data_IF_560367395320
#
_entry.id   IF_560367395320
#
_cell.length_a   1.000
_cell.length_b   1.000
_cell.length_c   1.000
_cell.angle_alpha   90.00
_cell.angle_beta   90.00
_cell.angle_gamma   90.00
#
_symmetry.space_group_name_H-M   'P 1'
#
loop_
_entity.id
_entity.type
_entity.pdbx_description
1 polymer ?
#
# COMPACT_ATOMS: atom_id res chain seq x y z
N UNK A 1 -15.15 9.00 8.62
CA UNK A 1 -14.21 9.35 7.37
C UNK A 1 -13.02 8.13 7.16
N UNK A 2 -13.48 7.68 5.43
CA UNK A 2 -12.42 7.32 5.18
C UNK A 2 -10.87 8.42 5.64
N UNK A 3 -9.80 7.66 5.67
CA UNK A 3 -8.97 8.39 5.63
C UNK A 3 -8.49 8.41 4.04
N UNK A 4 -8.03 9.12 3.85
CA UNK A 4 -7.27 9.20 1.91
C UNK A 4 -6.08 8.74 2.40
N UNK A 5 -5.36 8.24 1.47
CA UNK A 5 -4.29 7.27 1.69
C UNK A 5 -3.27 8.44 0.72
N UNK A 6 -1.92 9.06 1.53
CA UNK A 6 -0.88 9.53 0.60
C UNK A 6 0.26 9.17 0.53
N UNK A 7 0.90 9.70 -0.20
CA UNK A 7 2.27 9.45 -0.09
C UNK A 7 3.51 9.37 0.99
N UNK A 8 3.76 8.29 1.01
CA UNK A 8 4.56 8.08 2.36
C UNK A 8 3.61 6.46 2.70
N UNK A 9 2.62 6.72 2.87
CA UNK A 9 1.32 5.91 3.78
C UNK A 9 2.04 4.06 3.45
N UNK A 10 1.96 3.69 4.72
CA UNK A 10 2.42 1.88 4.39
C UNK A 10 1.21 1.41 4.28
N UNK A 11 0.98 0.58 3.31
CA UNK A 11 -0.29 -0.16 2.85
C UNK A 11 -0.28 -1.66 2.81
N UNK A 12 -1.02 -2.76 3.53
CA UNK A 12 -1.14 -4.42 2.99
C UNK A 12 -1.85 -4.37 1.71
N UNK A 13 -1.70 -5.27 0.92
CA UNK A 13 -2.54 -5.71 -0.63
C UNK A 13 -3.74 -6.51 -0.09
N UNK A 14 -4.31 -6.42 -0.05
CA UNK A 14 -6.35 -7.12 0.05
C UNK A 14 -6.97 -8.38 -0.53
N UNK A 15 -5.47 -7.62 -1.24
CA UNK A 15 -5.82 -9.42 -2.50
C UNK A 15 -4.46 -9.68 -3.27
N UNK A 16 -4.52 -11.34 -3.71
CA UNK A 16 -3.06 -12.20 -4.33
C UNK A 16 -2.99 -11.62 -5.52
N UNK A 17 -1.47 -11.44 -5.96
CA UNK A 17 -0.92 -10.85 -7.36
C UNK A 17 -0.18 -11.36 -7.53
N UNK A 18 -0.46 -12.92 -7.89
CA UNK A 18 0.81 -13.43 -8.24
C UNK A 18 1.49 -13.51 -9.52
N UNK A 19 1.33 -12.66 -10.53
CA UNK A 19 1.50 -12.14 -11.60
C UNK A 19 2.96 -11.46 -10.94
N UNK A 20 2.98 -10.49 -10.19
CA UNK A 20 3.65 -9.81 -8.88
C UNK A 20 4.33 -10.84 -8.37
N UNK A 21 4.76 -11.82 -7.88
CA UNK A 21 4.74 -12.83 -6.79
C UNK A 21 4.28 -12.26 -5.37
N UNK A 22 3.11 -11.01 -5.28
CA UNK A 22 2.59 -10.76 -4.16
C UNK A 22 1.39 -11.33 -3.60
N UNK A 23 1.22 -11.50 -2.37
CA UNK A 23 0.36 -12.48 -1.76
C UNK A 23 0.05 -10.92 -1.24
N UNK A 24 -1.83 -11.44 -0.55
CA UNK A 24 -2.36 -10.95 0.07
C UNK A 24 -1.88 -10.81 1.66
N UNK A 25 -1.98 -9.51 2.26
CA UNK A 25 -1.06 -8.99 3.54
C UNK A 25 0.28 -8.69 3.56
N UNK A 26 0.73 -8.87 2.04
CA UNK A 26 2.20 -7.88 2.02
C UNK A 26 1.65 -6.57 2.45
N UNK A 27 3.34 -6.21 2.74
CA UNK A 27 3.29 -4.36 3.23
C UNK A 27 4.02 -3.99 1.88
N UNK A 28 3.42 -2.67 1.73
CA UNK A 28 4.35 -1.53 1.13
C UNK A 28 4.03 -0.10 1.49
N UNK A 29 4.81 0.21 0.20
CA UNK A 29 5.28 1.80 0.81
C UNK A 29 4.52 2.38 -0.51
N UNK A 30 3.06 3.42 -0.36
CA UNK A 30 3.07 4.18 -1.44
C UNK A 30 4.01 5.23 -1.82
N UNK A 31 4.05 5.14 -3.27
CA UNK A 31 5.43 6.28 -3.68
C UNK A 31 4.96 7.07 -4.83
N UNK A 32 3.53 7.06 -5.08
CA UNK A 32 2.85 8.29 -6.37
C UNK A 32 1.41 7.52 -6.34
N UNK A 33 0.92 9.03 -5.90
CA UNK A 33 -0.59 8.89 -6.49
C UNK A 33 -1.04 9.35 -7.63
N UNK A 34 -1.32 8.20 -8.17
CA UNK A 34 -1.77 8.44 -10.24
C UNK A 34 -3.13 8.87 -9.68
N UNK A 35 -3.56 8.97 -11.33
CA UNK A 35 -5.11 9.36 -11.62
C UNK A 35 -5.78 10.30 -10.48
N UNK A 36 -5.35 11.18 -10.03
CA UNK A 36 -5.71 11.72 -9.24
C UNK A 36 -6.48 11.77 -8.03
N UNK A 37 -5.77 9.95 -7.53
CA UNK A 37 -6.21 9.50 -6.19
C UNK A 37 -6.73 8.12 -6.72
N UNK A 38 -6.96 7.94 -8.16
CA UNK A 38 -7.76 7.05 -8.52
C UNK A 38 -6.96 5.62 -8.82
N UNK A 39 -5.65 5.96 -8.36
CA UNK A 39 -4.89 4.48 -7.94
C UNK A 39 -3.59 5.30 -7.08
N UNK A 40 -2.49 4.21 -6.96
CA UNK A 40 -1.41 4.45 -6.07
C UNK A 40 -0.12 3.52 -6.39
N UNK A 41 0.87 4.03 -6.65
CA UNK A 41 2.36 3.15 -7.24
C UNK A 41 2.80 2.76 -5.49
N UNK A 42 2.84 1.54 -6.01
CA UNK A 42 3.03 1.39 -4.38
C UNK A 42 4.45 0.26 -4.40
N UNK A 43 5.26 0.76 -3.67
CA UNK A 43 6.62 -0.13 -3.62
C UNK A 43 6.85 -1.04 -2.55
N UNK A 44 7.51 -2.18 -3.24
CA UNK A 44 7.53 -3.71 -2.21
C UNK A 44 8.88 -3.76 -2.07
N UNK A 45 9.47 -3.87 -1.16
CA UNK A 45 10.94 -4.11 -0.59
C UNK A 45 10.71 -5.12 0.64
N UNK A 46 11.91 -5.69 0.67
CA UNK A 46 12.60 -7.09 1.49
C UNK A 46 12.93 -5.91 2.33
N UNK A 47 13.37 -6.71 3.84
CA UNK A 47 14.23 -6.51 4.57
C UNK A 47 14.99 -5.91 5.13
N UNK A 48 16.24 -6.12 3.32
CA UNK A 48 17.31 -4.99 3.38
C UNK A 48 16.97 -3.22 3.02
N UNK A 49 15.15 -3.27 2.86
CA UNK A 49 15.02 -1.77 2.03
C UNK A 49 15.61 -2.01 0.87
N UNK A 50 15.13 -3.04 0.17
CA UNK A 50 15.31 -3.16 -1.58
C UNK A 50 14.35 -3.62 -2.02
N UNK A 51 14.09 -2.66 -2.83
CA UNK A 51 12.69 -2.47 -3.62
C UNK A 51 12.81 -3.94 -4.80
N UNK A 52 11.52 -5.07 -5.00
CA UNK A 52 11.88 -6.04 -5.32
C UNK A 52 10.27 -5.86 -6.68
N UNK A 53 9.70 -5.09 -6.13
CA UNK A 53 8.71 -4.76 -7.15
C UNK A 53 7.93 -3.78 -6.89
N UNK A 54 7.40 -3.41 -7.59
CA UNK A 54 6.95 -1.72 -7.91
C UNK A 54 5.42 -1.71 -9.21
N UNK A 55 3.67 -1.68 -8.18
CA UNK A 55 2.68 -1.50 -8.61
C UNK A 55 2.03 -1.20 -8.47
N UNK A 56 1.03 -0.09 -9.69
CA UNK A 56 0.44 0.58 -9.79
C UNK A 56 -0.88 -0.31 -8.85
N UNK A 57 -1.63 0.26 -7.97
CA UNK A 57 -2.71 -0.54 -7.77
C UNK A 57 -3.84 0.67 -7.56
N UNK A 58 -5.26 -0.14 -7.39
CA UNK A 58 -6.45 0.33 -7.02
C UNK A 58 -6.81 0.73 -5.61
N UNK A 59 -7.92 1.71 -5.31
CA UNK A 59 -7.58 2.16 -3.54
C UNK A 59 -8.01 0.64 -3.15
N UNK A 60 -8.86 -0.29 -3.68
CA UNK A 60 -10.08 -1.53 -3.11
C UNK A 60 -8.90 -2.84 -2.76
N UNK A 61 -7.63 -2.70 -3.48
CA UNK A 61 -6.39 -3.50 -3.52
C UNK A 61 -5.65 -3.23 -2.13
N UNK A 62 -6.25 -2.47 -1.53
CA UNK A 62 -4.67 -1.72 -0.59
C UNK A 62 -5.81 -1.82 0.48
N UNK A 63 -5.04 -1.93 2.09
CA UNK A 63 -5.41 -1.47 3.04
C UNK A 63 -4.40 -0.58 3.84
N UNK A 64 -4.48 0.94 4.11
CA UNK A 64 -3.85 1.61 5.25
C UNK A 64 -3.52 1.03 6.43
N UNK A 65 -2.35 0.94 6.78
CA UNK A 65 -1.81 0.44 8.01
C UNK A 65 -1.53 1.66 9.21
N UNK A 66 -2.55 1.03 10.25
CA UNK A 66 -2.48 1.79 11.88
C UNK A 66 -1.27 1.21 12.49
N UNK A 67 -0.52 2.00 12.88
CA UNK A 67 0.64 1.56 13.62
C UNK A 67 -0.28 1.50 15.60
N UNK A 68 -0.78 2.59 15.42
CA UNK A 68 -1.34 2.62 16.72
C UNK A 68 -2.90 3.26 16.83
N UNK A 69 -3.19 2.49 18.56
CA UNK A 69 -4.60 2.11 18.61
C UNK A 69 -5.19 3.69 18.31
N UNK A 70 -6.80 3.76 17.87
CA UNK A 70 -7.50 4.88 18.07
C UNK A 70 -7.71 5.49 19.13
N UNK A 71 -6.87 6.59 19.37
CA UNK A 71 -7.11 7.40 20.63
C UNK A 71 -8.83 7.62 20.75
N UNK A 72 -9.37 7.40 21.69
CA UNK A 72 -10.83 8.22 21.70
C UNK A 72 -10.47 9.73 21.96
N UNK A 73 -11.24 10.32 20.89
CA UNK A 73 -11.25 11.65 21.14
C UNK A 73 -12.46 11.95 22.79
#
# INVERSE_FOLDING_TARGET
MKEKIKLLDVVALTVDLPEYNLWRGQVGTVVEILANGQAYEVEFSDREGRTYESVGLRPEQIMLLHYEPIENA
#
